data_IF_692132473671
#
_entry.id   IF_692132473671
#
_cell.length_a   1.000
_cell.length_b   1.000
_cell.length_c   1.000
_cell.angle_alpha   90.00
_cell.angle_beta   90.00
_cell.angle_gamma   90.00
#
_symmetry.space_group_name_H-M   'P 1'
#
loop_
_entity.id
_entity.type
_entity.pdbx_description
1 polymer ?
#
# COMPACT_ATOMS: atom_id res chain seq x y z
N UNK A 1 1.19 6.20 27.60
CA UNK A 1 2.16 7.59 26.79
C UNK A 1 1.19 7.69 25.47
N UNK A 2 0.47 8.39 25.06
CA UNK A 2 -0.06 9.33 23.66
C UNK A 2 1.23 9.28 22.44
N UNK A 3 1.46 8.43 22.12
CA UNK A 3 2.49 9.69 21.01
C UNK A 3 1.37 9.75 19.51
N UNK A 4 1.60 10.79 19.82
CA UNK A 4 1.29 11.28 18.07
C UNK A 4 2.34 10.98 17.17
N UNK A 5 2.24 9.63 16.66
CA UNK A 5 3.37 9.23 15.79
C UNK A 5 1.93 8.80 14.15
N UNK A 6 2.21 9.39 12.79
CA UNK A 6 1.87 9.12 12.01
C UNK A 6 2.56 7.89 11.54
N UNK A 7 1.88 6.77 11.38
CA UNK A 7 2.37 5.50 10.37
C UNK A 7 2.07 5.22 9.41
N UNK A 8 2.91 4.44 8.41
CA UNK A 8 2.42 4.03 6.63
C UNK A 8 2.65 2.57 7.25
N UNK A 9 1.71 1.83 6.51
CA UNK A 9 1.70 0.19 7.15
C UNK A 9 1.10 0.28 6.41
N UNK A 10 2.14 -1.28 5.58
CA UNK A 10 1.90 -1.67 4.00
C UNK A 10 1.43 -3.16 4.28
N UNK A 11 0.66 -3.49 3.66
CA UNK A 11 -0.01 -5.25 3.57
C UNK A 11 -0.83 -5.45 2.68
N UNK A 12 -0.46 -6.82 2.39
CA UNK A 12 -1.04 -7.68 0.79
C UNK A 12 -2.15 -8.55 1.44
N UNK A 13 -3.72 -8.25 0.89
CA UNK A 13 -4.93 -8.45 1.54
C UNK A 13 -5.32 -9.72 0.30
N UNK A 14 -5.80 -10.91 0.92
CA UNK A 14 -6.49 -10.90 -0.23
C UNK A 14 -7.96 -11.42 0.27
N UNK A 15 -8.55 -10.21 -0.42
CA UNK A 15 -10.38 -9.96 -0.37
C UNK A 15 -10.90 -11.01 -0.56
N UNK A 16 -10.59 -12.17 -0.95
CA UNK A 16 -11.46 -13.42 -1.25
C UNK A 16 -11.93 -14.09 0.54
N UNK A 17 -11.11 -13.60 1.14
CA UNK A 17 -10.84 -14.06 2.53
C UNK A 17 -11.34 -13.23 3.41
N UNK A 18 -12.92 -13.22 4.61
CA UNK A 18 -13.38 -12.67 4.80
C UNK A 18 -12.38 -12.47 6.40
N UNK A 19 -11.61 -13.27 6.88
CA UNK A 19 -10.79 -13.26 7.77
C UNK A 19 -9.58 -12.13 7.72
N UNK A 20 -9.42 -11.78 6.71
CA UNK A 20 -8.38 -10.75 6.04
C UNK A 20 -9.22 -9.23 5.68
N UNK A 21 -10.35 -8.96 6.00
CA UNK A 21 -11.02 -7.98 5.52
C UNK A 21 -11.01 -7.68 7.30
N UNK A 22 -11.73 -8.48 8.51
CA UNK A 22 -12.06 -8.53 9.36
C UNK A 22 -10.38 -7.83 10.15
N UNK A 23 -9.59 -8.43 9.71
CA UNK A 23 -7.91 -8.23 10.37
C UNK A 23 -7.95 -6.31 10.12
N UNK A 24 -8.35 -6.13 8.88
CA UNK A 24 -8.02 -4.85 8.64
C UNK A 24 -8.75 -3.52 9.08
N UNK A 25 -10.41 -3.89 9.34
CA UNK A 25 -11.05 -3.53 10.21
C UNK A 25 -10.87 -3.71 11.39
N UNK A 26 -10.24 -4.53 12.46
CA UNK A 26 -10.25 -4.39 13.62
C UNK A 26 -8.94 -3.40 13.63
N UNK A 27 -8.27 -3.33 12.65
CA UNK A 27 -7.09 -2.25 12.64
C UNK A 27 -7.16 -0.69 13.10
N UNK A 28 -8.23 -0.54 11.93
CA UNK A 28 -9.02 0.91 11.50
C UNK A 28 -9.65 0.96 13.01
N UNK A 29 -10.57 0.23 13.53
CA UNK A 29 -11.01 0.29 14.64
C UNK A 29 -10.15 0.62 15.97
N UNK A 30 -9.11 -0.04 16.43
CA UNK A 30 -8.10 0.43 16.92
C UNK A 30 -7.41 1.60 16.76
N UNK A 31 -7.19 2.08 15.39
CA UNK A 31 -6.49 3.33 15.54
C UNK A 31 -7.58 4.46 15.56
N UNK A 32 -8.92 4.62 15.19
CA UNK A 32 -10.21 5.36 15.02
C UNK A 32 -10.61 5.28 16.93
N UNK A 33 -10.58 4.55 17.40
CA UNK A 33 -11.01 4.63 18.69
C UNK A 33 -9.95 5.13 20.01
N UNK A 34 -8.55 4.91 19.29
CA UNK A 34 -7.78 6.05 19.87
C UNK A 34 -7.51 7.50 19.40
N UNK A 35 -8.53 7.87 18.72
CA UNK A 35 -8.54 9.37 18.23
C UNK A 35 -7.90 9.62 16.84
N UNK A 36 -7.15 8.76 16.47
CA UNK A 36 -6.32 8.78 15.01
C UNK A 36 -7.46 8.48 14.02
N UNK A 37 -6.82 8.92 12.96
CA UNK A 37 -7.57 9.27 11.32
C UNK A 37 -6.91 7.79 11.12
N UNK A 38 -7.99 7.21 9.59
CA UNK A 38 -7.25 6.09 9.15
C UNK A 38 -7.53 6.03 8.05
N UNK A 39 -6.64 6.12 7.08
CA UNK A 39 -6.45 6.11 5.35
C UNK A 39 -6.53 4.88 4.69
N UNK A 40 -7.16 4.81 4.02
CA UNK A 40 -7.25 3.22 2.94
C UNK A 40 -6.86 3.52 1.94
N UNK A 41 -5.22 3.20 1.66
CA UNK A 41 -5.10 3.47 -0.25
C UNK A 41 -4.63 2.12 -0.68
N UNK A 42 -5.59 1.85 -1.42
CA UNK A 42 -5.69 0.43 -2.28
C UNK A 42 -4.26 0.78 -3.57
N UNK A 43 -3.19 0.29 -3.82
CA UNK A 43 -3.03 -0.04 -5.50
C UNK A 43 -3.11 -0.97 -6.35
N UNK A 44 -3.52 -1.06 -7.08
CA UNK A 44 -3.46 -1.83 -7.88
C UNK A 44 -2.10 -1.49 -9.29
N UNK A 45 -2.03 -2.45 -10.24
CA UNK A 45 -1.20 -2.44 -11.60
C UNK A 45 -1.60 -3.85 -12.03
N UNK A 46 -1.16 -3.86 -13.26
CA UNK A 46 -1.14 -4.77 -14.53
C UNK A 46 -0.23 -5.86 -13.86
N UNK A 47 -0.39 -7.16 -14.46
CA UNK A 47 0.60 -7.88 -13.88
C UNK A 47 1.86 -7.98 -14.42
N UNK A 48 1.92 -7.59 -15.91
CA UNK A 48 3.11 -7.19 -16.70
C UNK A 48 3.71 -6.01 -16.10
N UNK A 49 3.22 -5.07 -15.84
CA UNK A 49 4.12 -3.95 -14.99
C UNK A 49 4.42 -4.35 -13.34
N UNK A 50 3.78 -5.25 -12.80
CA UNK A 50 4.18 -5.44 -11.40
C UNK A 50 5.36 -6.68 -11.85
N UNK A 51 5.56 -7.67 -13.00
CA UNK A 51 6.71 -8.17 -13.31
C UNK A 51 7.77 -7.33 -13.48
N UNK A 52 7.66 -6.41 -14.43
CA UNK A 52 8.48 -5.72 -14.93
C UNK A 52 9.07 -5.40 -13.82
N UNK A 53 8.50 -4.28 -12.74
CA UNK A 53 8.69 -3.36 -11.50
C UNK A 53 9.48 -4.36 -10.74
N UNK A 54 9.62 -5.89 -10.46
CA UNK A 54 10.36 -6.64 -9.75
C UNK A 54 11.36 -6.73 -10.56
N UNK A 55 11.98 -6.68 -11.43
CA UNK A 55 13.37 -6.28 -11.70
C UNK A 55 13.76 -5.81 -11.97
N UNK A 56 13.42 -3.80 -11.47
CA UNK A 56 14.42 -3.03 -11.14
C UNK A 56 15.32 -2.90 -10.13
N UNK A 57 16.18 -2.39 -10.79
CA UNK A 57 17.69 -2.53 -9.74
C UNK A 57 17.15 -1.65 -8.50
N UNK A 58 16.13 -0.39 -8.38
CA UNK A 58 15.65 0.29 -7.08
C UNK A 58 14.29 -1.20 -6.37
N UNK A 59 14.75 -1.92 -6.58
CA UNK A 59 13.36 -3.17 -5.98
C UNK A 59 14.58 -4.08 -5.34
N UNK A 60 15.58 -4.25 -5.96
CA UNK A 60 16.27 -5.84 -5.79
C UNK A 60 17.03 -4.74 -4.87
N UNK A 61 17.90 -3.88 -4.82
CA UNK A 61 18.51 -2.86 -4.09
C UNK A 61 17.75 -2.98 -2.51
N UNK A 62 16.68 -2.41 -2.26
CA UNK A 62 15.39 -2.03 -1.57
C UNK A 62 14.75 -3.16 -0.38
N UNK A 63 14.78 -4.35 -1.33
CA UNK A 63 13.87 -5.15 -1.33
C UNK A 63 14.82 -6.42 -1.17
N UNK A 64 15.52 -6.94 -0.02
CA UNK A 64 16.40 -8.49 -0.02
C UNK A 64 15.68 -9.37 -0.61
N UNK A 65 14.50 -9.70 -0.07
CA UNK A 65 13.51 -10.83 -0.51
C UNK A 65 13.30 -10.80 -2.48
N UNK A 66 13.73 -9.96 -2.48
CA UNK A 66 13.67 -9.67 -4.21
C UNK A 66 14.56 -9.87 -5.14
N UNK A 67 15.89 -10.15 -4.70
CA UNK A 67 17.05 -10.47 -4.88
C UNK A 67 17.02 -11.72 -5.71
N UNK A 68 16.51 -12.74 -5.38
CA UNK A 68 15.97 -13.98 -5.97
C UNK A 68 14.76 -13.71 -7.05
N UNK A 69 15.22 -13.44 -8.25
CA UNK A 69 14.27 -12.92 -9.23
C UNK A 69 13.63 -14.17 -10.00
N UNK A 70 13.99 -15.18 -9.84
CA UNK A 70 12.83 -16.68 -9.97
C UNK A 70 11.70 -16.70 -9.18
N UNK A 71 12.24 -16.80 -7.94
CA UNK A 71 11.55 -17.04 -6.94
C UNK A 71 10.40 -15.81 -6.64
N UNK A 72 10.71 -14.71 -6.22
CA UNK A 72 9.90 -13.18 -6.10
C UNK A 72 8.99 -13.41 -7.97
N UNK A 73 9.33 -14.06 -9.05
CA UNK A 73 8.43 -14.07 -10.02
C UNK A 73 7.40 -15.04 -9.69
N UNK A 74 7.95 -16.16 -9.55
CA UNK A 74 7.13 -17.50 -9.58
C UNK A 74 6.12 -17.04 -8.09
N UNK A 75 6.68 -16.86 -7.20
CA UNK A 75 5.58 -16.02 -5.86
C UNK A 75 4.02 -14.77 -6.27
N UNK A 76 4.97 -14.22 -7.34
CA UNK A 76 3.90 -12.75 -7.62
C UNK A 76 2.79 -13.72 -8.43
N UNK A 77 3.60 -14.62 -9.70
CA UNK A 77 2.49 -15.13 -10.03
C UNK A 77 1.45 -15.84 -9.79
N UNK A 78 2.21 -16.73 -9.13
CA UNK A 78 1.18 -17.74 -7.72
C UNK A 78 0.11 -17.42 -7.10
N UNK A 79 0.55 -16.17 -6.60
CA UNK A 79 -0.80 -15.33 -5.33
C UNK A 79 -1.32 -14.42 -6.32
N UNK A 80 -1.34 -13.69 -7.46
CA UNK A 80 -2.00 -13.21 -8.43
C UNK A 80 -2.85 -14.61 -8.99
N UNK A 81 -2.71 -15.46 -9.27
CA UNK A 81 -3.80 -16.81 -9.41
C UNK A 81 -4.47 -17.67 -8.53
N UNK A 82 -4.11 -17.30 -7.06
CA UNK A 82 -4.72 -18.19 -5.85
C UNK A 82 -5.50 -17.14 -5.31
N UNK A 83 -5.69 -15.42 -5.23
CA UNK A 83 -6.14 -14.59 -4.48
C UNK A 83 -6.10 -13.13 -5.15
N UNK A 84 -7.25 -13.14 -4.75
CA UNK A 84 -8.04 -11.59 -4.75
C UNK A 84 -6.96 -10.83 -4.39
N UNK A 85 -6.40 -9.80 -4.83
CA UNK A 85 -4.87 -8.97 -4.66
C UNK A 85 -5.87 -8.00 -4.29
N UNK A 86 -6.67 -7.41 -5.14
CA UNK A 86 -7.40 -5.84 -5.07
C UNK A 86 -9.13 -6.11 -5.30
N UNK A 87 -9.80 -5.23 -4.34
CA UNK A 87 -10.61 -4.65 -4.24
C UNK A 87 -11.60 -4.90 -5.76
N UNK A 88 -13.07 -5.50 -5.86
CA UNK A 88 -13.97 -5.29 -7.48
C UNK A 88 -14.00 -4.00 -7.63
N UNK A 89 -14.27 -3.64 -8.61
CA UNK A 89 -14.79 -2.43 -8.69
C UNK A 89 -15.73 -1.86 -8.43
N UNK A 90 -15.88 -0.10 -7.77
CA UNK A 90 -16.95 0.35 -6.65
C UNK A 90 -16.86 -0.64 -5.55
N UNK A 91 -16.21 -1.87 -5.30
CA UNK A 91 -16.16 -1.91 -3.88
C UNK A 91 -15.41 -0.88 -2.84
N UNK A 92 -15.81 -0.60 -2.04
CA UNK A 92 -15.32 0.51 -0.54
C UNK A 92 -15.81 -0.31 0.55
N UNK A 93 -15.13 -0.75 1.13
CA UNK A 93 -14.22 -1.57 2.19
C UNK A 93 -14.20 -0.59 3.84
N UNK A 94 -13.62 0.59 3.60
CA UNK A 94 -13.76 1.73 4.53
C UNK A 94 -13.99 3.23 4.29
N UNK A 95 -14.50 3.96 5.05
CA UNK A 95 -14.83 4.80 4.92
C UNK A 95 -13.87 6.12 4.43
N UNK A 96 -12.68 5.78 4.11
CA UNK A 96 -11.23 6.39 3.57
C UNK A 96 -11.02 5.78 2.56
N UNK A 97 -11.55 5.19 1.70
CA UNK A 97 -10.57 4.38 0.79
C UNK A 97 -10.48 5.04 -0.12
N UNK A 98 -9.63 5.06 -0.74
CA UNK A 98 -8.95 5.58 -2.51
C UNK A 98 -8.35 4.13 -2.99
N UNK A 99 -8.57 3.73 -4.54
CA UNK A 99 -8.31 3.05 -5.30
C UNK A 99 -7.45 3.62 -6.78
N UNK A 100 -6.11 3.37 -6.40
CA UNK A 100 -5.31 3.91 -7.80
C UNK A 100 -4.66 2.83 -8.55
N UNK A 101 -5.10 3.12 -9.68
CA UNK A 101 -4.49 2.27 -10.54
C UNK A 101 -2.99 2.81 -10.75
N UNK A 102 -1.98 2.43 -10.64
CA UNK A 102 -0.55 2.85 -10.40
C UNK A 102 0.09 2.39 -11.81
N UNK A 103 -0.15 1.87 -13.08
CA UNK A 103 0.49 1.25 -13.52
C UNK A 103 1.08 2.07 -14.43
N UNK A 104 0.58 3.55 -14.68
CA UNK A 104 1.27 4.73 -15.32
C UNK A 104 1.59 5.53 -14.90
N UNK A 105 1.74 5.63 -13.25
CA UNK A 105 1.82 6.47 -12.49
C UNK A 105 3.30 5.96 -11.61
N UNK A 106 4.06 7.14 -11.44
CA UNK A 106 5.35 7.14 -10.81
C UNK A 106 5.08 7.54 -9.05
N UNK A 107 5.70 6.92 -8.57
CA UNK A 107 5.33 6.94 -6.61
C UNK A 107 5.30 8.08 -6.15
N UNK A 108 5.98 9.37 -6.71
CA UNK A 108 5.81 11.06 -6.25
C UNK A 108 4.25 10.96 -7.06
N UNK A 109 4.32 10.71 -7.62
CA UNK A 109 2.56 11.21 -8.81
C UNK A 109 1.18 10.59 -7.62
N UNK A 110 1.89 9.20 -7.29
CA UNK A 110 1.19 8.38 -6.55
C UNK A 110 0.61 9.28 -4.84
N UNK A 111 1.96 9.40 -4.18
CA UNK A 111 1.93 10.14 -3.10
C UNK A 111 0.91 11.64 -3.37
N UNK A 112 1.31 12.39 -4.39
CA UNK A 112 0.64 13.54 -4.61
C UNK A 112 -0.91 13.28 -4.57
N UNK A 113 -1.31 12.23 -4.97
CA UNK A 113 -2.70 12.05 -5.02
C UNK A 113 -3.51 11.62 -3.95
N UNK A 114 -2.62 11.11 -2.62
CA UNK A 114 -2.90 10.72 -2.00
C UNK A 114 -2.87 11.83 -1.19
N UNK A 115 -2.07 12.60 -1.08
CA UNK A 115 -1.95 14.19 0.05
C UNK A 115 -3.04 14.73 -0.72
N UNK A 116 -3.63 14.68 -1.74
CA UNK A 116 -4.50 15.77 -2.21
C UNK A 116 -5.57 15.34 -1.83
N UNK A 117 -6.12 14.51 -2.14
CA UNK A 117 -7.48 13.27 -1.76
C UNK A 117 -7.81 13.75 -0.06
N UNK A 118 -6.77 13.59 1.17
CA UNK A 118 -6.78 13.38 2.24
C UNK A 118 -6.41 14.76 3.12
N UNK A 119 -6.15 15.88 2.19
CA UNK A 119 -5.87 17.23 2.29
C UNK A 119 -4.32 16.71 3.56
N UNK A 120 -3.33 15.95 3.53
CA UNK A 120 -2.50 15.56 4.19
C UNK A 120 -1.56 16.23 4.85
N UNK A 121 -1.27 17.15 5.68
CA UNK A 121 -0.64 18.27 5.49
C UNK A 121 1.11 17.76 6.17
N UNK A 122 1.89 18.15 5.36
CA UNK A 122 3.41 17.90 5.56
C UNK A 122 3.83 18.79 6.67
N UNK A 123 4.52 18.61 7.48
CA UNK A 123 5.14 19.64 8.10
C UNK A 123 6.40 19.68 7.71
N UNK A 124 7.25 20.77 7.76
CA UNK A 124 8.83 21.31 7.63
C UNK A 124 9.64 21.03 7.51
N UNK A 125 9.48 19.39 8.73
CA UNK A 125 10.37 18.54 9.90
C UNK A 125 10.08 17.66 8.99
N UNK A 126 9.24 16.96 8.65
CA UNK A 126 8.32 15.67 7.77
C UNK A 126 8.78 15.46 6.57
N UNK A 127 9.18 17.15 5.55
CA UNK A 127 9.97 17.07 4.19
C UNK A 127 11.01 16.55 4.07
N UNK A 128 11.70 16.62 4.92
CA UNK A 128 13.46 16.40 4.84
C UNK A 128 13.68 14.95 5.78
N UNK A 129 12.91 14.13 6.63
CA UNK A 129 13.17 13.10 6.71
C UNK A 129 12.49 12.03 5.90
N UNK A 130 11.23 12.29 5.07
CA UNK A 130 10.55 11.72 4.03
C UNK A 130 11.77 11.87 2.70
N UNK A 131 12.53 12.75 2.47
CA UNK A 131 13.47 12.62 1.42
C UNK A 131 14.44 11.27 1.45
N UNK A 132 14.80 11.23 2.88
CA UNK A 132 16.26 10.39 3.40
C UNK A 132 15.83 9.08 4.11
N UNK A 133 14.55 9.09 4.39
CA UNK A 133 14.43 8.08 5.32
C UNK A 133 13.77 6.74 4.83
N UNK A 134 13.84 6.43 3.35
CA UNK A 134 13.46 4.27 3.44
C UNK A 134 14.98 4.24 2.60
#
# INVERSE_FOLDING_TARGET
VKHNVDMIFTYVAAFELQKEIDYLKNLENQFVKSGGKFYFVELSADLETRLERNLTPHRMERKASKRDVKWSRENLLRDAQRHQLNTKDGEILFDNHIKIDNTNLSPDEVADMVIERYHIAANEKDEKEYRYGI
#
